data_IF_066207487886
#
_entry.id   IF_066207487886
#
_cell.length_a   1.000
_cell.length_b   1.000
_cell.length_c   1.000
_cell.angle_alpha   90.00
_cell.angle_beta   90.00
_cell.angle_gamma   90.00
#
_symmetry.space_group_name_H-M   'P 1'
#
loop_
_entity.id
_entity.type
_entity.pdbx_description
1 polymer ?
#
# COMPACT_ATOMS: atom_id res chain seq x y z
N UNK A 1 27.20 0.24 27.41
CA UNK A 1 27.36 0.78 26.07
C UNK A 1 26.87 0.40 25.12
N UNK A 2 27.90 -0.83 24.63
CA UNK A 2 27.35 -1.65 23.18
C UNK A 2 25.84 -1.80 22.89
N UNK A 3 25.58 -2.25 24.01
CA UNK A 3 23.80 -3.05 23.86
C UNK A 3 22.87 -2.08 23.82
N UNK A 4 23.16 -0.74 24.42
CA UNK A 4 22.31 0.30 23.96
C UNK A 4 22.74 1.03 22.81
N UNK A 5 23.88 1.42 22.00
CA UNK A 5 24.10 1.41 20.93
C UNK A 5 23.30 0.96 19.94
N UNK A 6 23.21 -0.38 19.46
CA UNK A 6 22.64 -1.32 18.84
C UNK A 6 21.20 -0.72 18.91
N UNK A 7 20.48 -1.02 19.86
CA UNK A 7 19.44 -0.52 20.70
C UNK A 7 18.66 0.72 20.00
N UNK A 8 19.82 1.66 19.86
CA UNK A 8 18.92 3.32 19.21
C UNK A 8 19.08 2.47 17.61
N UNK A 9 19.95 2.35 17.11
CA UNK A 9 20.14 2.70 15.93
C UNK A 9 18.87 1.26 15.39
N UNK A 10 18.31 0.51 16.18
CA UNK A 10 17.61 -0.63 15.39
C UNK A 10 15.81 0.63 15.56
N UNK A 11 15.89 0.89 16.74
CA UNK A 11 14.94 1.68 17.33
C UNK A 11 14.11 2.81 16.21
N UNK A 12 15.21 3.58 15.66
CA UNK A 12 15.65 4.70 14.31
C UNK A 12 15.27 3.72 13.63
N UNK A 13 15.43 3.32 13.03
CA UNK A 13 15.25 2.22 11.57
C UNK A 13 13.74 2.09 11.83
N UNK A 14 13.62 1.22 13.02
CA UNK A 14 11.89 0.70 12.90
C UNK A 14 10.81 2.20 13.32
N UNK A 15 11.18 3.28 13.88
CA UNK A 15 10.24 4.12 13.58
C UNK A 15 10.11 4.65 11.75
N UNK A 16 11.46 4.73 11.38
CA UNK A 16 11.39 4.65 9.26
C UNK A 16 10.37 4.41 9.02
N UNK A 17 10.85 2.36 9.46
CA UNK A 17 9.31 1.48 9.01
C UNK A 17 7.97 2.22 9.42
N UNK A 18 7.78 2.26 10.59
CA UNK A 18 6.21 3.11 10.84
C UNK A 18 5.81 3.74 10.17
N UNK A 19 6.91 4.53 10.05
CA UNK A 19 6.20 5.95 9.16
C UNK A 19 6.13 5.79 7.87
N UNK A 20 6.51 4.64 7.34
CA UNK A 20 6.36 4.44 5.82
C UNK A 20 4.97 3.95 5.73
N UNK A 21 4.66 4.95 4.18
CA UNK A 21 2.88 4.71 3.96
C UNK A 21 2.86 3.79 3.05
N UNK A 22 3.82 3.98 1.78
CA UNK A 22 4.07 3.28 0.41
C UNK A 22 5.26 2.96 0.31
N UNK A 23 6.43 3.11 1.02
CA UNK A 23 7.65 2.88 0.43
C UNK A 23 8.99 2.83 1.31
N UNK A 24 9.70 1.66 1.95
CA UNK A 24 10.56 1.84 2.81
C UNK A 24 11.80 2.80 2.42
N UNK A 25 11.37 3.65 1.88
CA UNK A 25 12.48 5.06 1.35
C UNK A 25 14.01 5.15 2.63
N UNK A 26 13.69 5.15 3.52
CA UNK A 26 14.51 6.06 4.34
C UNK A 26 15.47 4.32 5.08
N UNK A 27 15.04 3.52 5.58
CA UNK A 27 15.46 2.25 5.57
C UNK A 27 15.97 2.04 4.84
N UNK A 28 16.27 1.64 3.99
CA UNK A 28 16.53 1.05 2.36
C UNK A 28 17.85 2.18 1.99
N UNK A 29 17.66 3.64 2.26
CA UNK A 29 18.83 4.29 2.13
C UNK A 29 19.81 4.35 3.17
N UNK A 30 19.70 3.77 4.56
CA UNK A 30 20.19 3.94 5.61
C UNK A 30 21.02 2.62 5.69
N UNK A 31 20.41 1.14 4.59
CA UNK A 31 21.23 0.25 4.35
C UNK A 31 22.31 0.39 3.53
N UNK A 32 22.10 1.61 2.25
CA UNK A 32 23.13 1.67 1.46
C UNK A 32 24.17 2.91 2.22
N UNK A 33 23.51 3.51 2.83
CA UNK A 33 25.16 4.55 3.30
C UNK A 33 25.76 3.56 4.14
N UNK A 34 25.18 2.31 5.11
CA UNK A 34 25.70 1.95 6.33
C UNK A 34 26.72 0.94 5.25
N UNK A 35 26.32 -0.22 4.43
CA UNK A 35 26.92 -1.19 3.60
C UNK A 35 28.00 -0.15 2.86
N UNK A 36 27.84 0.89 2.53
CA UNK A 36 28.85 1.86 1.51
C UNK A 36 30.30 1.91 2.38
N UNK A 37 29.58 2.49 3.76
CA UNK A 37 30.69 2.60 4.71
C UNK A 37 31.40 1.21 4.98
N UNK A 38 31.07 0.19 5.48
CA UNK A 38 31.63 -1.32 5.76
C UNK A 38 32.43 -1.46 4.05
N UNK A 39 32.60 -1.08 3.54
CA UNK A 39 32.78 -1.69 2.11
C UNK A 39 34.15 -0.73 2.03
N UNK A 40 33.98 0.45 2.19
CA UNK A 40 34.90 1.94 1.93
C UNK A 40 35.45 2.54 2.84
N UNK A 41 34.86 2.28 4.48
CA UNK A 41 35.32 3.08 5.51
C UNK A 41 34.76 4.47 5.25
N UNK A 42 34.37 4.88 4.20
CA UNK A 42 33.76 6.61 3.78
C UNK A 42 32.35 6.99 4.79
N UNK A 43 32.94 8.05 6.13
CA UNK A 43 31.59 8.21 6.60
C UNK A 43 30.89 9.64 6.26
N UNK A 44 32.15 10.65 5.24
CA UNK A 44 31.57 11.64 4.57
C UNK A 44 31.25 11.53 3.30
N UNK A 45 29.81 11.64 2.69
CA UNK A 45 29.16 11.93 1.46
C UNK A 45 28.20 12.83 1.33
N UNK A 46 27.87 12.81 -0.36
CA UNK A 46 27.00 14.14 -0.78
C UNK A 46 25.87 13.08 -1.30
N UNK A 47 24.87 14.04 -1.73
CA UNK A 47 24.02 13.45 -2.53
C UNK A 47 23.90 12.77 -3.92
N UNK A 48 25.03 12.76 -4.68
CA UNK A 48 24.85 11.78 -5.66
C UNK A 48 25.08 10.55 -4.90
N UNK A 49 26.22 10.59 -3.84
CA UNK A 49 26.62 9.01 -3.35
C UNK A 49 25.83 8.58 -2.53
N UNK A 50 24.65 9.12 -1.79
CA UNK A 50 23.75 8.47 -1.17
C UNK A 50 22.68 8.14 -2.49
N UNK A 51 22.33 9.01 -2.93
CA UNK A 51 21.40 7.96 -4.28
C UNK A 51 22.28 7.19 -4.93
N UNK A 52 23.35 6.82 -5.49
CA UNK A 52 23.62 5.36 -5.98
C UNK A 52 24.01 4.80 -4.80
N UNK A 53 24.29 4.50 -4.06
CA UNK A 53 23.84 3.41 -2.36
C UNK A 53 22.47 3.00 -2.21
N UNK A 54 21.71 4.34 -2.27
CA UNK A 54 20.22 3.81 -2.55
C UNK A 54 19.91 2.23 -3.47
N UNK A 55 20.33 3.13 -4.67
CA UNK A 55 19.75 2.25 -6.11
C UNK A 55 20.34 0.59 -5.89
N UNK A 56 21.48 0.90 -5.11
CA UNK A 56 22.44 -0.47 -4.89
C UNK A 56 21.64 -1.38 -4.05
N UNK A 57 21.41 -0.81 -2.86
CA UNK A 57 20.67 -1.47 -1.89
C UNK A 57 19.17 -2.03 -2.45
N UNK A 58 18.50 -1.12 -2.83
CA UNK A 58 16.67 -1.44 -3.80
C UNK A 58 17.66 -2.68 -4.32
N UNK A 59 18.44 -2.68 -5.36
CA UNK A 59 18.96 -3.78 -6.02
C UNK A 59 19.20 -5.32 -5.70
N UNK A 60 20.17 -5.28 -4.17
CA UNK A 60 20.09 -5.90 -2.98
C UNK A 60 19.02 -6.78 -2.71
N UNK A 61 17.83 -5.53 -2.12
CA UNK A 61 17.13 -6.23 -1.74
C UNK A 61 15.63 -6.60 -2.66
N UNK A 62 15.76 -6.27 -3.91
CA UNK A 62 15.08 -6.55 -4.86
C UNK A 62 15.02 -8.42 -5.12
N UNK A 63 16.60 -8.53 -5.04
CA UNK A 63 17.05 -10.17 -5.17
C UNK A 63 16.55 -10.59 -3.49
N UNK A 64 16.82 -10.27 -2.86
CA UNK A 64 16.42 -10.84 -1.00
C UNK A 64 14.73 -11.35 -0.96
N UNK A 65 14.57 -10.14 -1.47
CA UNK A 65 12.68 -10.38 -1.27
C UNK A 65 11.91 -11.07 -2.66
N UNK A 66 12.77 -11.15 -3.66
CA UNK A 66 12.34 -11.99 -4.97
C UNK A 66 11.29 -11.16 -5.54
N UNK A 67 10.81 -10.12 -5.40
CA UNK A 67 9.64 -8.93 -6.15
C UNK A 67 10.40 -7.22 -5.51
N UNK A 68 9.78 -6.83 -6.30
CA UNK A 68 9.85 -5.27 -6.05
C UNK A 68 9.02 -4.45 -5.25
N UNK A 69 7.72 -4.65 -4.73
CA UNK A 69 7.06 -4.09 -3.86
C UNK A 69 7.43 -3.70 -2.67
N UNK A 70 6.53 -2.24 -2.12
CA UNK A 70 6.97 -1.72 -0.86
C UNK A 70 8.33 -1.36 -0.29
N UNK A 71 8.95 -1.24 -1.67
CA UNK A 71 11.24 -0.97 -0.95
C UNK A 71 10.96 0.17 -1.53
N UNK A 72 11.28 0.54 -2.99
CA UNK A 72 11.91 2.21 -3.20
C UNK A 72 11.56 2.78 -4.27
N UNK A 73 11.65 4.22 -4.18
CA UNK A 73 10.91 5.18 -5.30
C UNK A 73 11.53 6.11 -5.71
N UNK A 74 11.37 7.02 -6.49
CA UNK A 74 12.44 7.91 -7.04
C UNK A 74 13.12 8.34 -6.22
N UNK A 75 14.43 8.74 -5.75
CA UNK A 75 15.63 9.67 -5.17
C UNK A 75 15.13 11.12 -5.26
N UNK A 76 14.66 11.63 -4.29
CA UNK A 76 14.64 13.22 -3.61
C UNK A 76 15.71 13.59 -3.00
N UNK A 77 16.09 14.67 -3.23
CA UNK A 77 17.76 15.32 -2.72
C UNK A 77 17.21 16.18 -1.36
N UNK A 78 15.88 15.51 -0.77
CA UNK A 78 15.26 16.49 0.38
C UNK A 78 15.86 15.24 1.21
N UNK A 79 15.74 13.73 0.93
CA UNK A 79 15.85 12.86 1.38
C UNK A 79 17.18 12.79 2.48
N UNK A 80 18.39 12.69 2.17
CA UNK A 80 19.43 13.00 3.55
C UNK A 80 19.36 13.79 4.67
N UNK A 81 18.18 15.11 4.40
CA UNK A 81 18.45 16.24 4.82
C UNK A 81 16.61 15.23 6.06
N UNK A 82 15.77 14.72 5.74
CA UNK A 82 15.02 14.04 6.00
C UNK A 82 15.68 12.46 7.03
N UNK A 83 16.41 12.10 6.89
CA UNK A 83 17.37 11.00 7.56
C UNK A 83 17.89 11.82 8.10
N UNK A 84 18.38 12.98 8.29
CA UNK A 84 19.48 13.22 9.16
C UNK A 84 18.48 13.36 10.64
N UNK A 85 17.06 13.50 10.59
CA UNK A 85 16.01 13.61 11.81
C UNK A 85 16.08 12.27 12.36
N UNK A 86 16.21 11.06 11.62
CA UNK A 86 16.91 10.09 12.74
C UNK A 86 18.03 9.85 13.11
N UNK A 87 18.79 10.61 13.41
CA UNK A 87 20.10 10.90 13.85
C UNK A 87 21.23 9.79 12.98
N UNK A 88 20.94 9.41 11.44
CA UNK A 88 21.56 8.96 10.69
C UNK A 88 22.90 9.23 10.22
N UNK A 89 22.15 10.84 9.84
CA UNK A 89 23.17 11.60 9.17
C UNK A 89 23.22 12.89 9.68
N UNK A 90 24.32 13.45 9.95
CA UNK A 90 24.81 14.48 10.42
C UNK A 90 24.69 15.72 9.26
N UNK A 91 24.55 16.90 9.20
CA UNK A 91 24.83 17.75 8.26
C UNK A 91 25.88 18.25 8.65
N UNK A 92 26.85 18.87 7.46
CA UNK A 92 28.05 19.11 7.84
C UNK A 92 28.54 20.56 7.11
N UNK A 93 27.76 20.40 5.64
CA UNK A 93 27.58 21.57 4.85
C UNK A 93 26.38 21.27 3.79
N UNK A 94 26.04 22.34 2.75
CA UNK A 94 25.24 22.08 1.91
C UNK A 94 25.72 20.83 0.49
N UNK A 95 24.73 20.00 0.84
CA UNK A 95 24.70 18.67 0.19
C UNK A 95 25.71 17.88 0.76
N UNK A 96 26.38 17.81 1.77
CA UNK A 96 27.37 17.51 2.64
C UNK A 96 27.44 16.94 4.22
N UNK A 97 27.19 15.13 4.15
CA UNK A 97 26.85 14.41 5.12
C UNK A 97 27.63 13.85 5.64
N UNK A 98 27.34 13.18 7.01
CA UNK A 98 28.31 12.51 7.68
C UNK A 98 27.77 11.65 8.47
N UNK A 99 28.05 9.84 8.38
CA UNK A 99 27.35 9.16 8.80
C UNK A 99 28.12 9.09 10.61
N UNK A 100 26.98 9.11 11.28
CA UNK A 100 27.08 9.17 12.39
C UNK A 100 28.00 7.96 13.59
N UNK A 101 28.41 8.60 14.49
CA UNK A 101 29.33 7.50 15.30
C UNK A 101 28.28 6.09 15.26
N UNK A 102 27.24 5.98 16.47
CA UNK A 102 26.15 4.90 16.40
C UNK A 102 25.86 3.76 15.99
N UNK A 103 25.81 4.56 14.59
CA UNK A 103 25.60 3.71 12.92
C UNK A 103 26.63 3.55 12.31
N UNK A 104 28.08 4.27 12.64
CA UNK A 104 29.57 3.74 12.18
C UNK A 104 29.58 2.30 13.17
N UNK A 105 29.81 2.18 14.39
CA UNK A 105 30.06 1.45 15.04
C UNK A 105 29.06 -0.18 14.93
N UNK A 106 27.89 0.29 14.58
CA UNK A 106 27.13 -1.23 14.61
C UNK A 106 26.70 -1.38 13.05
N UNK A 107 27.37 -0.56 11.51
CA UNK A 107 27.25 -1.12 10.74
C UNK A 107 27.74 -2.05 10.03
N UNK A 108 28.54 -3.26 10.55
CA UNK A 108 28.09 -4.49 10.53
C UNK A 108 27.14 -5.64 10.65
N UNK A 109 26.63 -4.78 11.57
CA UNK A 109 25.67 -5.68 12.26
C UNK A 109 24.02 -5.34 11.53
N UNK A 110 24.38 -4.17 11.49
CA UNK A 110 22.87 -3.33 10.33
C UNK A 110 22.75 -3.83 9.35
N UNK A 111 23.91 -4.08 8.35
CA UNK A 111 23.93 -4.30 6.91
C UNK A 111 23.18 -5.97 6.89
N UNK A 112 23.19 -6.44 8.11
CA UNK A 112 22.52 -8.21 8.33
C UNK A 112 21.10 -8.09 8.75
N UNK A 113 20.82 -6.97 9.74
CA UNK A 113 19.42 -7.16 10.55
C UNK A 113 18.57 -6.00 9.72
N UNK A 114 19.03 -4.72 9.10
CA UNK A 114 18.11 -3.77 7.96
C UNK A 114 17.30 -5.18 7.04
N UNK A 115 18.20 -5.54 6.20
CA UNK A 115 16.80 -6.45 5.11
C UNK A 115 16.22 -7.39 5.78
N UNK A 116 16.36 -7.89 7.07
CA UNK A 116 15.26 -9.23 7.68
C UNK A 116 14.14 -7.95 8.14
N UNK A 117 14.81 -7.10 8.53
CA UNK A 117 13.80 -5.63 9.57
C UNK A 117 12.88 -5.13 8.27
N UNK A 118 12.91 -5.02 7.70
CA UNK A 118 12.32 -4.22 6.29
C UNK A 118 11.50 -5.96 5.82
N UNK A 119 12.04 -6.80 5.70
CA UNK A 119 11.32 -8.32 4.83
C UNK A 119 10.31 -8.24 5.87
N UNK A 120 10.31 -8.84 7.28
CA UNK A 120 9.07 -8.59 7.82
C UNK A 120 8.36 -7.35 7.81
N UNK A 121 9.32 -6.39 8.19
CA UNK A 121 7.94 -5.45 7.80
C UNK A 121 6.51 -5.07 6.41
N UNK A 122 7.62 -6.12 5.87
CA UNK A 122 7.24 -5.56 4.03
C UNK A 122 6.04 -7.02 4.24
N UNK A 123 6.29 -8.63 4.62
CA UNK A 123 5.71 -9.58 4.93
C UNK A 123 4.26 -9.45 5.37
N UNK A 124 4.78 -8.84 6.99
CA UNK A 124 3.28 -8.09 7.51
C UNK A 124 2.68 -6.76 6.88
N UNK A 125 2.74 -6.24 6.07
CA UNK A 125 1.97 -5.47 5.17
C UNK A 125 1.23 -6.50 4.00
N UNK A 126 1.91 -6.85 3.02
CA UNK A 126 1.77 -7.45 2.08
C UNK A 126 1.29 -8.64 1.92
N UNK A 127 1.46 -9.18 2.91
CA UNK A 127 1.02 -10.87 3.40
C UNK A 127 1.25 -11.39 1.82
N UNK A 128 0.26 -12.36 1.25
CA UNK A 128 -0.01 -12.91 -0.24
C UNK A 128 0.63 -12.23 -1.00
N UNK A 129 0.67 -10.75 -0.75
CA UNK A 129 0.26 -10.45 -2.64
C UNK A 129 1.53 -10.55 -3.44
N UNK A 130 2.70 -10.72 -2.97
CA UNK A 130 4.24 -10.99 -3.77
C UNK A 130 3.42 -12.08 -4.25
N UNK A 131 3.17 -13.17 -4.09
CA UNK A 131 2.91 -14.67 -4.89
C UNK A 131 1.96 -14.35 -5.71
N UNK A 132 1.17 -14.03 -5.45
CA UNK A 132 0.08 -13.50 -6.52
C UNK A 132 0.25 -12.43 -8.08
N UNK A 133 1.72 -12.60 -8.16
CA UNK A 133 2.57 -12.19 -9.30
C UNK A 133 2.84 -13.32 -10.18
N UNK A 134 2.97 -14.24 -9.43
CA UNK A 134 3.10 -15.98 -10.31
C UNK A 134 1.75 -16.97 -10.62
N UNK A 135 1.85 -16.49 -11.93
CA UNK A 135 0.69 -17.18 -12.51
C UNK A 135 0.11 -18.46 -12.38
N UNK A 136 1.49 -19.09 -12.07
CA UNK A 136 1.40 -20.84 -11.34
C UNK A 136 0.80 -20.75 -9.89
N UNK A 137 1.08 -19.66 -9.54
CA UNK A 137 0.46 -19.69 -7.69
C UNK A 137 -0.81 -19.20 -7.99
N UNK A 138 -1.09 -18.09 -8.69
CA UNK A 138 -2.56 -17.94 -8.93
C UNK A 138 -3.46 -19.18 -9.19
N UNK A 139 -3.24 -19.83 -10.68
CA UNK A 139 -3.59 -21.19 -11.31
C UNK A 139 -4.12 -22.06 -10.08
N UNK A 140 -3.32 -22.26 -9.09
CA UNK A 140 -3.43 -23.23 -7.98
C UNK A 140 -4.34 -22.78 -6.77
N UNK A 141 -4.65 -21.63 -6.96
CA UNK A 141 -5.61 -21.20 -5.92
C UNK A 141 -6.95 -20.81 -6.47
N UNK A 142 -7.23 -20.24 -8.03
CA UNK A 142 -8.27 -20.39 -8.58
C UNK A 142 -9.16 -21.73 -8.98
N UNK A 143 -8.58 -22.52 -9.16
CA UNK A 143 -8.82 -24.11 -9.26
C UNK A 143 -9.97 -24.60 -8.25
N UNK A 144 -9.93 -23.95 -7.28
CA UNK A 144 -10.90 -24.34 -6.01
C UNK A 144 -11.31 -22.82 -5.22
N UNK A 145 -12.62 -23.53 -5.68
CA UNK A 145 -13.13 -22.11 -4.98
C UNK A 145 -13.24 -21.39 -3.49
N UNK A 146 -12.71 -23.08 -3.12
CA UNK A 146 -12.88 -22.48 -1.28
C UNK A 146 -11.41 -22.24 -0.88
N UNK A 147 -10.51 -22.62 -1.68
CA UNK A 147 -9.09 -21.63 -1.37
C UNK A 147 -8.99 -19.91 -2.17
N UNK A 148 -10.04 -20.09 -2.63
CA UNK A 148 -10.14 -18.55 -3.13
C UNK A 148 -10.75 -17.59 -2.26
N UNK A 149 -11.78 -18.31 -1.65
CA UNK A 149 -12.63 -17.65 -0.71
C UNK A 149 -11.88 -17.18 0.13
N UNK A 150 -11.38 -18.07 0.80
CA UNK A 150 -10.46 -18.93 1.80
C UNK A 150 -8.96 -17.58 2.05
N UNK A 151 -9.06 -17.04 0.58
CA UNK A 151 -7.30 -16.41 0.20
C UNK A 151 -7.91 -14.53 0.05
N UNK A 152 -9.24 -14.43 -0.18
CA UNK A 152 -9.94 -13.02 -0.30
C UNK A 152 -10.08 -12.69 0.87
N UNK A 153 -11.19 -13.50 2.18
CA UNK A 153 -11.62 -13.89 3.50
C UNK A 153 -10.19 -12.99 3.97
N UNK A 154 -8.91 -14.07 4.41
CA UNK A 154 -7.87 -13.62 5.16
C UNK A 154 -6.78 -12.53 4.47
N UNK A 155 -7.45 -11.85 3.40
CA UNK A 155 -6.39 -11.01 2.90
C UNK A 155 -7.31 -9.46 2.74
N UNK A 156 -8.31 -9.51 2.77
CA UNK A 156 -9.13 -8.05 2.43
C UNK A 156 -9.29 -7.01 3.60
N UNK A 157 -9.28 -7.74 4.74
CA UNK A 157 -9.09 -7.22 6.09
C UNK A 157 -7.81 -6.51 6.59
N UNK A 158 -6.25 -7.12 6.00
CA UNK A 158 -4.86 -6.57 6.41
C UNK A 158 -4.86 -5.50 7.09
N UNK A 159 -5.27 -4.40 6.27
CA UNK A 159 -5.20 -3.11 6.34
C UNK A 159 -6.24 -2.31 5.34
N UNK A 160 -6.30 -0.92 5.26
CA UNK A 160 -7.14 -0.15 4.55
C UNK A 160 -6.96 -0.22 2.84
N UNK A 161 -5.86 -0.10 2.87
CA UNK A 161 -5.52 -0.60 1.08
C UNK A 161 -5.76 -1.78 0.70
N UNK A 162 -5.47 -3.37 1.53
CA UNK A 162 -5.62 -4.50 1.06
C UNK A 162 -7.54 -4.29 0.93
N UNK A 163 -8.36 -3.51 1.95
CA UNK A 163 -10.00 -3.65 1.47
C UNK A 163 -9.81 -2.84 0.52
N UNK A 164 -9.51 -1.77 -0.13
CA UNK A 164 -9.59 -0.60 -1.37
C UNK A 164 -9.61 -1.62 -2.27
N UNK A 165 -8.11 -2.26 -2.51
CA UNK A 165 -7.55 -3.27 -4.05
C UNK A 165 -8.57 -4.43 -4.12
N UNK A 166 -8.89 -5.26 -3.10
CA UNK A 166 -9.40 -6.31 -3.01
C UNK A 166 -11.36 -5.87 -3.50
N UNK A 167 -11.85 -5.17 -2.78
CA UNK A 167 -13.04 -4.59 -3.12
C UNK A 167 -13.26 -4.03 -4.61
N UNK A 168 -12.39 -3.55 -4.92
CA UNK A 168 -11.95 -3.17 -6.41
C UNK A 168 -11.71 -4.37 -7.62
N UNK A 169 -10.82 -4.94 -6.99
CA UNK A 169 -11.07 -6.36 -8.08
C UNK A 169 -12.28 -7.13 -8.11
N UNK A 170 -12.51 -7.36 -6.94
CA UNK A 170 -13.99 -8.20 -6.82
C UNK A 170 -15.30 -7.74 -8.00
N UNK A 171 -15.52 -6.65 -7.57
CA UNK A 171 -15.70 -5.39 -8.58
C UNK A 171 -15.91 -5.29 -9.62
N UNK A 172 -14.49 -5.13 -10.05
CA UNK A 172 -14.20 -4.99 -11.98
C UNK A 172 -14.44 -6.25 -12.00
N UNK A 173 -14.49 -7.57 -11.39
CA UNK A 173 -14.53 -8.78 -12.62
C UNK A 173 -15.95 -9.17 -12.81
N UNK A 174 -16.52 -8.85 -11.82
CA UNK A 174 -18.37 -9.14 -11.57
C UNK A 174 -18.67 -7.91 -12.27
N UNK A 175 -18.72 -6.96 -12.35
CA UNK A 175 -19.19 -6.12 -13.36
C UNK A 175 -18.55 -6.08 -14.35
N UNK A 176 -17.63 -6.43 -15.10
CA UNK A 176 -17.15 -6.99 -16.54
C UNK A 176 -17.94 -8.10 -17.09
N UNK A 177 -18.68 -9.12 -16.38
CA UNK A 177 -19.65 -9.91 -16.68
C UNK A 177 -21.05 -9.14 -17.68
N UNK A 178 -21.35 -7.97 -17.00
CA UNK A 178 -22.62 -6.73 -17.25
C UNK A 178 -22.05 -6.14 -18.30
N UNK A 179 -20.70 -6.57 -19.37
CA UNK A 179 -20.73 -5.24 -19.93
C UNK A 179 -20.14 -3.66 -19.34
N UNK A 180 -19.98 -3.56 -18.18
CA UNK A 180 -19.64 -2.63 -17.13
C UNK A 180 -17.93 -2.51 -17.44
N UNK A 181 -17.74 -1.36 -17.73
CA UNK A 181 -16.01 -0.61 -17.73
C UNK A 181 -16.29 0.15 -17.21
N UNK A 182 -14.97 -0.32 -16.13
CA UNK A 182 -14.86 0.35 -14.96
C UNK A 182 -13.07 0.66 -15.00
N UNK A 183 -13.11 2.09 -14.57
CA UNK A 183 -11.97 2.77 -14.51
C UNK A 183 -11.59 3.44 -13.21
N UNK A 184 -10.28 2.92 -12.51
CA UNK A 184 -10.10 3.30 -11.27
C UNK A 184 -9.07 4.45 -11.74
N UNK A 185 -9.81 5.88 -10.91
CA UNK A 185 -8.79 7.08 -11.07
C UNK A 185 -8.04 6.88 -10.05
N UNK A 186 -7.21 7.34 -10.65
CA UNK A 186 -5.80 7.83 -9.35
C UNK A 186 -5.64 8.90 -8.97
N UNK A 187 -4.75 9.02 -7.51
CA UNK A 187 -4.31 9.68 -6.60
C UNK A 187 -3.66 10.64 -7.19
N UNK A 188 -3.14 10.68 -8.55
CA UNK A 188 -1.94 11.77 -9.07
C UNK A 188 -2.73 12.80 -9.94
N UNK A 189 -3.54 12.95 -10.22
CA UNK A 189 -4.24 14.10 -10.47
C UNK A 189 -4.90 15.02 -8.83
N UNK A 190 -4.55 16.46 -9.64
CA UNK A 190 -4.53 16.99 -8.65
C UNK A 190 -6.17 17.62 -8.35
N UNK A 191 -7.20 16.89 -9.32
CA UNK A 191 -8.16 17.40 -9.34
C UNK A 191 -9.02 16.07 -8.66
N UNK A 192 -8.83 14.98 -7.61
CA UNK A 192 -9.38 13.64 -7.49
C UNK A 192 -10.19 13.83 -5.95
N UNK A 193 -11.59 14.38 -6.52
CA UNK A 193 -12.75 14.49 -5.49
C UNK A 193 -13.18 13.43 -4.96
N UNK A 194 -12.16 12.70 -4.47
CA UNK A 194 -12.21 11.29 -4.04
C UNK A 194 -13.59 10.26 -4.48
N UNK A 195 -13.01 10.05 -5.93
CA UNK A 195 -13.44 8.61 -6.47
C UNK A 195 -12.56 7.59 -6.60
N UNK A 196 -12.89 5.87 -6.21
CA UNK A 196 -11.96 5.16 -6.40
C UNK A 196 -12.87 4.35 -7.77
N UNK A 197 -13.76 4.78 -8.24
CA UNK A 197 -14.09 4.15 -9.32
C UNK A 197 -15.19 4.82 -10.18
N UNK A 198 -15.03 4.85 -11.50
CA UNK A 198 -15.82 5.10 -12.12
C UNK A 198 -16.41 4.36 -13.10
N UNK A 199 -17.73 4.19 -13.86
CA UNK A 199 -17.67 3.57 -15.23
C UNK A 199 -18.45 3.95 -16.13
N UNK A 200 -18.73 3.50 -17.38
CA UNK A 200 -19.41 3.63 -18.21
C UNK A 200 -20.32 4.06 -18.53
N UNK A 201 -21.09 3.63 -17.52
CA UNK A 201 -22.87 3.82 -17.24
C UNK A 201 -22.96 5.13 -16.50
N UNK A 202 -21.96 6.23 -15.80
CA UNK A 202 -21.91 7.54 -15.17
C UNK A 202 -22.05 7.07 -13.07
N UNK A 203 -22.01 5.75 -12.77
CA UNK A 203 -22.04 5.50 -11.52
C UNK A 203 -20.49 5.33 -11.21
N UNK A 204 -20.30 5.76 -9.95
CA UNK A 204 -18.99 6.10 -9.31
C UNK A 204 -19.31 5.31 -8.27
N UNK A 205 -18.03 4.41 -7.89
CA UNK A 205 -18.07 3.95 -6.47
C UNK A 205 -16.72 4.55 -5.46
N UNK A 206 -17.15 4.86 -3.91
CA UNK A 206 -15.95 5.00 -3.23
C UNK A 206 -15.75 4.10 -1.81
N UNK A 207 -14.65 3.51 -1.95
CA UNK A 207 -14.23 2.48 -1.19
C UNK A 207 -13.73 2.94 -0.29
N UNK A 208 -14.08 2.86 1.16
CA UNK A 208 -13.56 3.40 2.51
C UNK A 208 -13.94 1.99 3.40
N UNK A 209 -12.59 1.85 4.05
CA UNK A 209 -12.38 0.76 5.41
C UNK A 209 -12.98 1.49 6.42
N UNK A 210 -14.67 1.70 6.60
CA UNK A 210 -15.04 2.53 8.14
C UNK A 210 -16.53 1.52 7.85
N UNK A 211 -16.84 1.27 9.44
CA UNK A 211 -18.07 0.94 10.26
C UNK A 211 -18.95 2.01 9.72
N UNK A 212 -20.45 1.68 9.46
CA UNK A 212 -21.72 2.79 10.06
C UNK A 212 -22.50 2.63 11.03
N UNK A 213 -22.17 2.60 12.25
CA UNK A 213 -22.69 2.06 13.11
C UNK A 213 -24.06 3.13 13.11
N UNK A 214 -23.64 4.51 12.99
CA UNK A 214 -25.03 5.41 13.80
C UNK A 214 -25.15 6.47 12.29
N UNK A 215 -25.60 7.12 12.71
CA UNK A 215 -26.64 8.34 11.59
C UNK A 215 -25.14 9.78 11.38
N UNK A 216 -24.74 9.99 13.26
CA UNK A 216 -23.91 11.15 12.87
C UNK A 216 -22.62 10.82 12.38
N UNK A 217 -21.78 9.09 12.06
CA UNK A 217 -21.12 9.40 11.22
C UNK A 217 -21.51 9.08 9.60
N UNK A 218 -22.31 8.25 9.24
CA UNK A 218 -23.42 8.44 7.90
C UNK A 218 -23.44 9.58 7.05
N UNK A 219 -23.61 10.47 8.19
CA UNK A 219 -23.96 11.93 7.97
C UNK A 219 -22.61 12.94 7.49
N UNK A 220 -21.18 12.43 8.24
CA UNK A 220 -20.37 12.62 7.49
C UNK A 220 -19.74 12.14 6.67
N UNK A 221 -20.14 10.87 5.76
CA UNK A 221 -20.11 10.05 4.95
C UNK A 221 -20.47 11.14 4.02
N UNK A 222 -22.03 11.16 4.00
CA UNK A 222 -22.60 12.20 3.11
C UNK A 222 -22.44 13.21 2.61
N UNK A 223 -21.71 14.22 3.88
CA UNK A 223 -21.45 15.63 3.57
C UNK A 223 -19.99 15.82 2.95
N UNK A 224 -18.98 14.69 3.39
CA UNK A 224 -17.85 14.45 2.67
C UNK A 224 -18.40 14.27 0.90
N UNK A 225 -19.19 13.17 0.76
CA UNK A 225 -19.64 13.08 -0.78
C UNK A 225 -20.34 13.56 -1.41
N UNK A 226 -21.23 15.00 -0.54
CA UNK A 226 -21.69 16.30 -1.12
C UNK A 226 -20.20 17.56 -1.57
N UNK A 227 -19.12 17.38 -0.99
CA UNK A 227 -17.97 18.17 -1.05
C UNK A 227 -17.42 17.61 -2.42
N UNK A 228 -17.51 16.28 -2.46
CA UNK A 228 -16.86 15.57 -3.77
C UNK A 228 -17.31 15.25 -5.17
N UNK A 229 -18.91 15.20 -4.84
CA UNK A 229 -19.67 15.24 -6.34
C UNK A 229 -20.39 16.22 -6.87
N UNK A 230 -20.66 15.93 -7.76
CA UNK A 230 -21.73 17.28 -8.43
C UNK A 230 -23.20 17.19 -7.75
N UNK A 231 -24.04 17.64 -7.25
CA UNK A 231 -25.15 17.37 -6.71
C UNK A 231 -25.84 16.82 -7.88
N UNK A 232 -26.04 16.44 -8.82
CA UNK A 232 -26.75 16.23 -9.84
C UNK A 232 -26.24 14.04 -10.06
N UNK A 233 -25.00 14.42 -9.83
CA UNK A 233 -24.90 13.00 -9.30
C UNK A 233 -25.70 12.44 -8.16
N UNK A 234 -25.78 12.94 -7.25
CA UNK A 234 -26.15 12.42 -6.07
C UNK A 234 -27.48 12.20 -6.09
N UNK A 235 -28.68 12.75 -7.09
CA UNK A 235 -29.64 12.95 -6.53
C UNK A 235 -30.30 11.68 -8.07
N UNK A 236 -29.11 11.71 -9.05
CA UNK A 236 -29.45 10.37 -9.54
C UNK A 236 -29.30 8.85 -9.16
N UNK A 237 -28.68 9.10 -7.80
CA UNK A 237 -28.16 7.72 -7.60
C UNK A 237 -27.00 6.91 -7.99
N UNK A 238 -26.39 8.03 -8.52
CA UNK A 238 -25.12 7.37 -9.16
C UNK A 238 -24.03 7.26 -8.12
N UNK A 239 -24.20 7.12 -7.03
CA UNK A 239 -23.32 7.20 -5.79
C UNK A 239 -23.23 5.97 -5.11
N UNK A 240 -21.92 4.99 -5.33
CA UNK A 240 -22.27 3.67 -4.51
C UNK A 240 -21.03 3.99 -3.38
N UNK A 241 -21.14 3.42 -2.41
CA UNK A 241 -20.15 3.44 -1.27
C UNK A 241 -19.98 1.88 -1.17
N UNK A 242 -18.53 1.69 -0.90
CA UNK A 242 -18.25 0.46 -0.05
C UNK A 242 -17.50 0.20 0.62
N UNK A 243 -18.28 -0.15 1.99
CA UNK A 243 -17.57 -0.34 3.42
C UNK A 243 -17.61 -1.62 3.68
N UNK A 244 -16.64 -1.40 5.21
CA UNK A 244 -16.14 -2.73 5.83
C UNK A 244 -17.92 -3.08 6.38
N UNK A 245 -18.58 -2.38 7.29
CA UNK A 245 -19.72 -2.91 7.79
C UNK A 245 -21.26 -1.91 7.81
N UNK A 246 -21.93 -1.94 8.06
CA UNK A 246 -23.27 -0.98 8.20
C UNK A 246 -24.28 -1.15 8.75
N UNK A 247 -25.02 -0.69 10.14
CA UNK A 247 -26.24 -0.88 10.92
C UNK A 247 -27.20 -0.94 10.16
N UNK A 248 -27.72 -1.91 10.03
CA UNK A 248 -29.60 -1.68 9.11
C UNK A 248 -30.05 -0.16 9.26
N UNK A 249 -30.66 0.51 10.24
CA UNK A 249 -31.34 2.03 10.01
C UNK A 249 -29.86 2.75 9.56
N UNK A 250 -28.94 2.48 9.16
CA UNK A 250 -28.37 3.21 8.68
C UNK A 250 -28.24 3.23 7.20
N UNK A 251 -28.10 1.71 7.16
CA UNK A 251 -28.54 1.24 5.45
C UNK A 251 -29.82 2.18 5.09
N UNK A 252 -30.87 2.27 5.96
CA UNK A 252 -32.19 2.86 5.06
C UNK A 252 -31.89 4.49 5.55
N UNK A 253 -31.09 4.89 6.53
CA UNK A 253 -30.59 6.50 6.40
C UNK A 253 -30.04 6.64 4.40
N UNK A 254 -28.96 5.70 4.52
CA UNK A 254 -28.38 6.03 3.28
C UNK A 254 -28.98 6.23 2.01
N UNK A 255 -30.18 5.21 2.09
CA UNK A 255 -30.99 5.14 0.22
C UNK A 255 -32.16 6.31 0.29
N UNK A 256 -32.33 7.06 1.56
CA UNK A 256 -32.78 8.27 1.65
C UNK A 256 -32.31 9.11 1.28
N UNK A 257 -30.72 9.40 0.93
CA UNK A 257 -30.18 10.17 0.62
C UNK A 257 -29.71 10.13 -0.29
N UNK A 258 -30.05 8.91 -1.42
CA UNK A 258 -30.33 8.37 -2.66
C UNK A 258 -28.76 7.69 -3.11
N UNK A 259 -27.85 7.25 -2.22
CA UNK A 259 -26.53 6.65 -2.03
C UNK A 259 -26.59 4.85 -1.72
N UNK A 260 -26.40 4.11 -2.65
CA UNK A 260 -26.15 2.74 -1.96
C UNK A 260 -25.41 2.44 -1.12
N UNK A 261 -25.32 1.47 -0.78
CA UNK A 261 -23.99 0.68 -0.06
C UNK A 261 -24.17 -0.63 -0.05
N UNK A 262 -21.93 -1.20 -0.15
CA UNK A 262 -21.85 -2.72 -0.27
C UNK A 262 -21.21 -2.72 0.87
N UNK A 263 -21.09 -3.57 1.69
CA UNK A 263 -20.45 -4.17 2.77
C UNK A 263 -19.61 -5.45 2.22
N UNK A 264 -18.47 -5.07 3.23
CA UNK A 264 -17.81 -6.40 3.13
C UNK A 264 -18.22 -7.37 3.00
N UNK A 265 -19.25 -8.03 4.00
CA UNK A 265 -19.56 -9.58 3.43
C UNK A 265 -20.65 -9.68 1.90
N UNK A 266 -21.16 -8.76 1.67
CA UNK A 266 -21.58 -8.57 0.61
C UNK A 266 -20.60 -8.82 -0.75
N UNK A 267 -19.26 -8.41 -0.66
CA UNK A 267 -17.93 -8.46 -1.62
C UNK A 267 -17.54 -9.87 -1.34
N UNK A 268 -17.54 -10.45 -0.05
CA UNK A 268 -17.48 -12.14 -0.09
C UNK A 268 -18.19 -12.76 -0.46
N UNK A 269 -19.48 -12.58 -0.22
CA UNK A 269 -20.81 -13.46 -1.23
C UNK A 269 -20.52 -13.43 -2.72
N UNK A 270 -20.26 -12.22 -2.93
CA UNK A 270 -19.91 -12.26 -4.88
C UNK A 270 -18.49 -12.49 -5.32
N UNK A 271 -17.68 -12.76 -4.21
CA UNK A 271 -16.45 -13.53 -4.22
C UNK A 271 -16.53 -14.99 -4.74
N UNK A 272 -17.42 -15.35 -3.53
CA UNK A 272 -17.78 -16.83 -3.42
C UNK A 272 -18.95 -17.29 -4.96
N UNK A 273 -19.33 -16.13 -5.94
CA UNK A 273 -20.39 -16.18 -6.78
C UNK A 273 -19.26 -16.71 -8.21
N UNK A 274 -18.16 -16.56 -8.19
CA UNK A 274 -17.23 -16.60 -9.24
C UNK A 274 -17.09 -18.33 -9.82
N UNK A 275 -17.96 -18.80 -10.70
CA UNK A 275 -18.32 -20.36 -11.04
C UNK A 275 -17.02 -20.78 -11.61
N UNK A 276 -16.36 -20.02 -12.48
CA UNK A 276 -15.01 -20.55 -12.94
C UNK A 276 -13.62 -19.97 -12.44
N UNK A 277 -12.50 -20.88 -12.96
CA UNK A 277 -11.42 -20.93 -12.33
C UNK A 277 -10.39 -19.28 -13.12
N UNK A 278 -11.25 -19.15 -14.28
CA UNK A 278 -10.87 -17.81 -15.14
C UNK A 278 -11.23 -16.35 -14.25
N UNK A 279 -12.27 -16.59 -13.91
CA UNK A 279 -12.79 -15.31 -13.34
C UNK A 279 -11.92 -15.09 -11.58
N UNK A 280 -11.83 -16.16 -10.66
CA UNK A 280 -10.92 -16.50 -9.96
C UNK A 280 -9.65 -15.87 -9.96
N UNK A 281 -9.21 -16.49 -10.98
CA UNK A 281 -7.71 -15.99 -11.38
C UNK A 281 -7.61 -14.67 -12.09
N UNK A 282 -8.19 -14.01 -12.48
CA UNK A 282 -8.77 -12.65 -12.85
C UNK A 282 -8.27 -11.80 -12.00
N UNK A 283 -9.54 -12.08 -10.70
CA UNK A 283 -9.35 -11.20 -9.48
C UNK A 283 -7.69 -11.31 -8.77
N UNK A 284 -7.56 -12.41 -8.83
CA UNK A 284 -6.21 -12.38 -7.82
C UNK A 284 -4.69 -11.97 -9.05
N UNK A 285 -5.05 -11.76 -9.90
CA UNK A 285 -4.18 -10.91 -11.07
C UNK A 285 -4.67 -9.51 -10.53
N UNK A 286 -5.71 -9.36 -11.17
CA UNK A 286 -6.18 -7.77 -10.82
C UNK A 286 -5.63 -6.85 -9.23
N UNK A 287 -6.02 -8.07 -8.47
CA UNK A 287 -5.17 -7.18 -7.50
C UNK A 287 -3.75 -7.30 -7.24
N UNK A 288 -2.80 -8.00 -7.58
CA UNK A 288 -1.02 -7.77 -7.61
C UNK A 288 -1.29 -6.93 -8.55
N UNK A 289 -1.54 -6.87 -9.88
CA UNK A 289 -1.62 -5.73 -10.61
C UNK A 289 -1.96 -3.98 -9.99
N UNK A 290 -2.82 -3.61 -9.31
CA UNK A 290 -3.24 -2.62 -8.36
C UNK A 290 -2.40 -2.55 -7.58
N UNK A 291 -1.66 -3.64 -6.80
CA UNK A 291 -0.32 -3.56 -5.47
C UNK A 291 0.82 -2.89 -6.16
N UNK A 292 0.81 -3.95 -7.56
CA UNK A 292 2.65 -3.24 -8.22
C UNK A 292 2.24 -1.49 -9.07
N UNK A 293 1.42 -1.51 -9.45
CA UNK A 293 0.62 0.09 -10.00
C UNK A 293 1.17 1.12 -8.68
N UNK A 294 0.76 0.57 -7.28
CA UNK A 294 1.13 1.62 -6.02
C UNK A 294 2.01 1.20 -5.43
N UNK A 295 2.69 0.21 -5.45
CA UNK A 295 3.82 -0.27 -4.79
C UNK A 295 5.27 -0.61 -5.65
N UNK A 296 5.14 -0.77 -6.51
CA UNK A 296 6.57 -1.29 -6.96
C UNK A 296 7.47 -0.18 -7.16
N UNK A 297 8.76 -0.59 -7.26
CA UNK A 297 9.61 -0.13 -7.38
C UNK A 297 10.32 0.70 -8.55
N UNK A 298 10.13 2.06 -8.82
CA UNK A 298 10.50 3.09 -9.78
C UNK A 298 11.78 2.89 -10.50
N UNK A 299 12.79 2.34 -9.50
CA UNK A 299 14.36 1.77 -9.72
C UNK A 299 14.44 0.40 -10.14
#
# INVERSE_FOLDING_TARGET
>A
MVKEETTFCREKINKMLKRSQSKSIYSLITLGIVDSYVKTGQDICSDKDIRQWYYEAIKQMKRFLGHDLHMGGKYNDSYPTRISKYSVLKVLDVKKYQLTEPFKKEAKELIKWIPEAVAQYIAKKLTIIPQLGEKKFRSVVSSSARKFAELIENNIDVNPINFEIFSFAILKVHLEKFACRIYRDTRTSAHDKGVDISTNFGVVYQIKKIKLTNQKIAKGVYDELKSNFDNDRLEDGKVIIVIDDIAKPVKEYLIDMKIQSLSKRYLLDLAGQFDCDEDREKVLRVIFEEFSREYSSDI
#
